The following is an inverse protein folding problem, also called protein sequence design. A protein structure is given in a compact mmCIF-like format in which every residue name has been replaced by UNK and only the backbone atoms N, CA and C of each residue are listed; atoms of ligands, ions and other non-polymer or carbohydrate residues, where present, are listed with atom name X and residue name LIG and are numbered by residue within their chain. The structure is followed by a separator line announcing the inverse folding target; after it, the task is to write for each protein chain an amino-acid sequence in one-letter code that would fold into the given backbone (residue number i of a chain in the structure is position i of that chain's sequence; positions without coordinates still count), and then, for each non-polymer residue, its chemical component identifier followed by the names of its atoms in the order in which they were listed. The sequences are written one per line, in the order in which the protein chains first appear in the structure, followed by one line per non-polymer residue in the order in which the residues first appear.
data_IF_956346783071
#
_entry.id   IF_956346783071
#
_cell.length_a   1.000
_cell.length_b   1.000
_cell.length_c   1.000
_cell.angle_alpha   90.00
_cell.angle_beta   90.00
_cell.angle_gamma   90.00
#
_symmetry.space_group_name_H-M   'P 1'
#
loop_
_entity.id
_entity.type
_entity.pdbx_description
1 polymer ?
#
# COMPACT_ATOMS: atom_id res chain seq x y z
N UNK A 1 14.24 -16.75 3.49
CA UNK A 1 13.20 -15.76 2.62
C UNK A 1 12.24 -15.89 2.40
N UNK A 2 11.61 -16.86 1.66
CA UNK A 2 10.75 -17.47 0.48
C UNK A 2 9.36 -17.71 1.75
N UNK A 3 9.85 -18.62 2.60
CA UNK A 3 8.97 -19.27 3.93
C UNK A 3 8.24 -17.65 4.24
N UNK A 4 9.47 -17.26 4.81
CA UNK A 4 8.75 -15.54 5.67
C UNK A 4 7.68 -15.11 4.93
N UNK A 5 8.53 -14.32 3.40
CA UNK A 5 7.65 -13.54 2.22
C UNK A 5 5.71 -14.46 2.32
N UNK A 6 5.85 -15.58 1.93
CA UNK A 6 4.88 -16.48 2.17
C UNK A 6 3.46 -16.47 2.86
N UNK A 7 4.51 -16.11 4.31
CA UNK A 7 3.25 -16.60 5.50
C UNK A 7 2.80 -14.61 5.45
N UNK A 8 3.89 -14.01 5.70
CA UNK A 8 3.92 -12.24 5.72
C UNK A 8 2.52 -11.75 4.88
N UNK A 9 2.69 -12.31 3.20
CA UNK A 9 1.60 -11.66 2.15
C UNK A 9 0.34 -11.93 2.48
N UNK A 10 -0.21 -12.81 3.02
CA UNK A 10 -1.75 -12.79 3.16
C UNK A 10 -1.72 -12.10 4.51
N UNK A 11 -1.06 -12.21 5.35
CA UNK A 11 -1.19 -10.85 6.69
C UNK A 11 -1.45 -10.10 6.57
N UNK A 12 -0.59 -9.24 6.03
CA UNK A 12 -0.38 -7.72 5.33
C UNK A 12 -1.53 -7.47 4.77
N UNK A 13 -1.87 -8.07 3.48
CA UNK A 13 -3.44 -8.51 2.67
C UNK A 13 -3.82 -8.46 3.57
N UNK A 14 -4.41 -9.20 4.17
CA UNK A 14 -5.92 -8.95 5.02
C UNK A 14 -5.96 -8.04 6.21
N UNK A 15 -4.55 -7.47 6.70
CA UNK A 15 -4.56 -6.31 7.63
C UNK A 15 -4.67 -4.91 6.73
N UNK A 16 -4.16 -5.23 5.60
CA UNK A 16 -4.41 -3.81 4.80
C UNK A 16 -5.84 -3.50 4.05
N UNK A 17 -6.67 -4.79 3.82
CA UNK A 17 -7.60 -4.84 3.45
C UNK A 17 -9.11 -4.31 4.94
N UNK A 18 -8.56 -5.15 6.27
CA UNK A 18 -9.52 -4.46 7.04
C UNK A 18 -8.76 -2.70 7.82
N UNK A 19 -7.79 -2.39 7.37
CA UNK A 19 -7.37 -1.04 7.95
C UNK A 19 -8.36 -0.25 6.88
N UNK A 20 -8.33 -0.42 5.25
CA UNK A 20 -8.69 0.29 4.33
C UNK A 20 -10.45 0.05 4.70
N UNK A 21 -10.72 -0.41 4.93
CA UNK A 21 -12.09 -0.86 5.54
C UNK A 21 -12.72 -0.25 6.84
N UNK A 22 -11.76 -0.26 7.89
CA UNK A 22 -12.13 0.75 8.46
C UNK A 22 -12.05 2.31 8.48
N UNK A 23 -10.84 2.88 7.79
CA UNK A 23 -10.93 3.92 7.55
C UNK A 23 -11.74 4.74 6.89
N UNK A 24 -12.38 3.61 5.58
CA UNK A 24 -14.07 4.49 4.89
C UNK A 24 -15.14 4.01 6.25
N UNK A 25 -15.26 3.64 6.91
CA UNK A 25 -16.37 3.54 7.57
C UNK A 25 -16.71 4.66 9.03
N UNK A 26 -15.00 4.99 8.79
CA UNK A 26 -14.70 6.25 10.09
C UNK A 26 -15.23 7.06 9.54
N UNK A 27 -14.65 7.68 8.38
CA UNK A 27 -15.12 9.09 7.62
C UNK A 27 -16.32 8.95 7.36
N UNK A 28 -17.16 8.14 6.98
CA UNK A 28 -18.92 7.60 6.69
C UNK A 28 -19.29 7.89 7.76
N UNK A 29 -18.68 7.85 8.80
CA UNK A 29 -19.25 8.10 10.54
C UNK A 29 -19.37 9.28 10.69
N UNK A 30 -18.37 10.02 11.01
CA UNK A 30 -18.07 11.31 10.74
C UNK A 30 -18.99 12.36 10.05
N UNK A 31 -19.13 11.93 8.78
CA UNK A 31 -19.63 12.70 7.27
C UNK A 31 -21.61 13.06 7.86
N UNK A 32 -21.86 11.06 8.09
CA UNK A 32 -23.20 11.15 9.28
C UNK A 32 -23.27 11.77 10.47
N UNK A 33 -22.47 12.28 11.06
CA UNK A 33 -22.73 13.00 12.57
C UNK A 33 -22.73 14.35 12.18
N UNK A 34 -22.08 14.95 11.32
CA UNK A 34 -22.05 16.34 10.83
C UNK A 34 -23.47 16.49 10.47
N UNK A 35 -23.71 15.61 9.06
CA UNK A 35 -25.15 16.12 8.58
C UNK A 35 -26.58 15.97 9.93
N UNK A 36 -26.20 15.27 11.14
CA UNK A 36 -27.07 14.98 11.79
C UNK A 36 -26.95 16.25 13.22
N UNK A 37 -26.35 16.92 12.87
CA UNK A 37 -26.31 18.48 14.00
C UNK A 37 -25.15 18.15 14.96
N UNK A 38 -24.77 16.99 14.80
CA UNK A 38 -23.86 16.54 15.57
C UNK A 38 -22.26 17.53 15.19
N UNK A 39 -22.16 18.35 16.33
CA UNK A 39 -20.85 19.44 16.11
C UNK A 39 -19.55 18.34 16.25
N UNK A 40 -18.35 18.85 14.94
CA UNK A 40 -17.46 18.15 14.44
C UNK A 40 -16.30 18.29 15.54
N UNK A 41 -16.54 19.22 16.64
CA UNK A 41 -15.61 19.26 17.93
C UNK A 41 -15.72 18.43 19.14
N UNK A 42 -17.21 17.66 18.79
CA UNK A 42 -17.69 16.97 19.89
C UNK A 42 -15.90 15.45 20.16
N UNK A 43 -15.85 15.75 21.17
CA UNK A 43 -15.08 14.19 21.91
C UNK A 43 -15.39 13.09 20.78
N UNK A 44 -16.36 12.53 20.65
CA UNK A 44 -16.69 11.57 20.20
C UNK A 44 -16.19 11.76 18.54
N UNK A 45 -16.21 12.52 17.88
CA UNK A 45 -15.87 12.80 16.97
C UNK A 45 -14.06 12.98 16.50
N UNK A 46 -14.07 13.65 17.32
CA UNK A 46 -12.71 14.30 17.53
C UNK A 46 -11.60 12.78 17.78
N UNK A 47 -11.98 11.25 18.98
CA UNK A 47 -11.73 10.42 19.26
C UNK A 47 -11.87 9.45 17.47
N UNK A 48 -12.89 9.78 17.09
CA UNK A 48 -12.66 8.91 15.72
C UNK A 48 -11.91 9.64 14.70
N UNK A 49 -11.66 10.77 14.10
CA UNK A 49 -10.79 11.21 13.37
C UNK A 49 -9.06 10.68 13.53
N UNK A 50 -8.64 11.40 15.37
CA UNK A 50 -7.78 10.18 15.94
C UNK A 50 -7.50 9.08 15.41
N UNK A 51 -8.53 7.97 15.44
CA UNK A 51 -8.26 6.76 15.19
C UNK A 51 -8.07 6.40 13.49
N UNK A 52 -8.75 7.33 12.94
CA UNK A 52 -8.90 7.48 11.31
C UNK A 52 -7.66 7.50 10.84
N UNK A 53 -7.21 8.76 11.64
CA UNK A 53 -5.74 9.33 11.15
C UNK A 53 -4.57 8.25 11.04
N UNK A 54 -4.62 7.44 12.41
CA UNK A 54 -3.58 6.44 12.97
C UNK A 54 -3.47 4.61 11.63
N UNK A 55 -4.69 4.91 11.53
CA UNK A 55 -5.51 3.62 10.76
C UNK A 55 -4.51 4.08 8.95
N UNK A 56 -4.86 5.43 8.43
CA UNK A 56 -4.64 6.23 7.25
C UNK A 56 -2.73 6.10 7.43
N UNK A 57 -2.35 6.37 8.53
CA UNK A 57 -0.43 6.50 8.53
C UNK A 57 -0.22 4.87 8.86
N UNK A 58 -0.76 4.14 8.95
CA UNK A 58 -0.11 2.66 9.07
C UNK A 58 -0.31 2.39 7.48
N UNK A 59 -1.57 2.13 7.07
CA UNK A 59 -1.41 2.20 5.37
C UNK A 59 -0.23 2.76 4.91
N UNK A 60 -0.43 3.85 5.18
CA UNK A 60 1.18 4.86 4.19
C UNK A 60 2.73 4.33 4.58
N UNK A 61 2.50 3.91 6.03
CA UNK A 61 3.76 3.23 5.99
C UNK A 61 3.67 1.87 5.53
N UNK A 62 3.26 1.20 5.73
CA UNK A 62 3.16 -0.43 4.71
C UNK A 62 3.27 -0.02 3.66
N UNK A 63 2.70 0.78 2.74
CA UNK A 63 2.62 0.89 1.31
C UNK A 63 3.82 1.77 1.10
N UNK A 64 4.42 2.25 1.72
CA UNK A 64 5.71 2.95 1.22
C UNK A 64 7.10 1.94 1.56
N UNK A 65 7.17 1.23 2.43
CA UNK A 65 8.20 0.41 2.75
C UNK A 65 8.45 -0.66 2.05
N UNK A 66 6.92 -1.24 1.59
CA UNK A 66 7.21 -2.22 -0.11
C UNK A 66 7.18 -1.51 -0.94
N UNK A 67 6.84 -0.10 -1.31
CA UNK A 67 6.94 0.51 -2.45
C UNK A 67 9.03 0.54 -2.97
N UNK A 68 9.22 0.81 -1.53
CA UNK A 68 10.84 0.77 -1.42
C UNK A 68 11.48 -0.44 -1.20
N UNK A 69 11.23 -1.33 -0.77
CA UNK A 69 11.80 -2.88 -1.01
C UNK A 69 11.79 -3.23 -2.50
N UNK A 70 10.30 -2.85 -3.21
CA UNK A 70 10.39 -3.14 -4.56
C UNK A 70 11.16 -2.91 -5.46
N UNK A 71 11.85 -0.96 -4.96
CA UNK A 71 12.60 -0.35 -6.14
C UNK A 71 14.50 -0.85 -5.63
N UNK A 72 14.26 -0.79 -4.57
CA UNK A 72 15.59 -1.81 -4.17
C UNK A 72 15.77 -3.14 -4.77
N UNK A 73 14.84 -3.84 -4.80
CA UNK A 73 14.85 -5.04 -5.55
C UNK A 73 15.27 -4.86 -7.36
N UNK A 74 15.00 -3.66 -8.00
CA UNK A 74 15.06 -3.78 -9.25
C UNK A 74 16.14 -3.07 -9.63
N UNK A 75 16.72 -2.37 -8.53
CA UNK A 75 17.92 -1.77 -8.52
C UNK A 75 19.17 -2.34 -8.22
N UNK A 76 18.89 -3.56 -7.76
CA UNK A 76 20.52 -4.35 -7.52
C UNK A 76 20.68 -5.33 -9.00
N UNK A 77 19.39 -5.48 -10.25
CA UNK A 77 19.66 -5.71 -11.48
C UNK A 77 20.46 -4.63 -12.00
N UNK A 78 20.10 -3.23 -11.84
CA UNK A 78 20.54 -2.28 -12.46
C UNK A 78 22.09 -1.95 -11.90
N UNK A 79 22.23 -2.16 -10.75
CA UNK A 79 24.18 -2.29 -10.29
C UNK A 79 24.79 -3.46 -10.66
N UNK A 80 24.20 -4.23 -10.98
CA UNK A 80 24.77 -5.63 -11.35
C UNK A 80 25.54 -5.38 -13.45
N UNK A 81 24.22 -4.60 -13.84
CA UNK A 81 24.60 -3.99 -15.26
C UNK A 81 25.75 -2.95 -15.54
N UNK A 82 25.53 -2.36 -14.37
CA UNK A 82 26.52 -1.25 -14.41
C UNK A 82 27.90 -1.28 -13.58
N UNK A 83 28.20 -2.74 -13.34
CA UNK A 83 29.70 -3.16 -13.09
C UNK A 83 30.58 -3.41 -14.17
N UNK A 84 31.70 -3.40 -13.67
CA UNK A 84 32.82 -3.31 -15.34
C UNK A 84 32.73 -4.91 -15.26
N UNK A 85 31.57 -5.42 -15.67
CA UNK A 85 31.52 -7.21 -16.17
C UNK A 85 32.26 -6.75 -17.82
N UNK A 86 32.45 -6.46 -18.02
CA UNK A 86 32.50 -6.41 -19.26
C UNK A 86 34.18 -7.17 -19.90
N UNK A 87 35.04 -6.44 -18.85
CA UNK A 87 36.52 -7.10 -18.55
C UNK A 87 36.79 -8.38 -18.10
N UNK A 88 35.73 -9.09 -17.42
CA UNK A 88 35.64 -10.14 -16.44
C UNK A 88 35.77 -11.28 -17.30
N UNK A 89 36.04 -12.65 -16.35
CA UNK A 89 36.05 -13.67 -17.40
C UNK A 89 34.69 -14.32 -17.85
N UNK A 90 34.66 -15.24 -18.66
CA UNK A 90 33.45 -15.73 -19.24
C UNK A 90 32.29 -16.28 -18.06
N UNK A 91 33.47 -17.11 -17.07
CA UNK A 91 32.47 -17.51 -15.89
C UNK A 91 32.09 -16.45 -15.36
N UNK A 92 32.93 -15.30 -14.72
CA UNK A 92 31.90 -14.46 -14.34
C UNK A 92 30.68 -13.99 -14.87
N UNK A 93 31.01 -13.64 -15.77
CA UNK A 93 29.30 -12.98 -17.07
C UNK A 93 28.88 -13.87 -17.02
N UNK A 94 28.73 -15.43 -16.84
CA UNK A 94 27.74 -16.32 -16.64
C UNK A 94 26.99 -16.40 -15.37
N UNK A 95 27.91 -16.34 -13.91
CA UNK A 95 27.60 -16.25 -12.91
C UNK A 95 26.96 -15.12 -12.76
N UNK A 96 27.44 -13.55 -12.84
CA UNK A 96 26.18 -12.26 -13.42
C UNK A 96 25.19 -12.21 -14.13
N UNK A 97 24.95 -12.74 -15.26
CA UNK A 97 23.62 -13.59 -15.84
C UNK A 97 22.75 -14.25 -15.03
N UNK A 98 23.64 -15.22 -14.40
CA UNK A 98 22.48 -15.92 -13.67
C UNK A 98 22.00 -15.28 -12.37
N UNK A 99 22.32 -14.62 -11.71
CA UNK A 99 22.68 -14.14 -10.32
C UNK A 99 21.23 -12.42 -10.92
N UNK A 100 21.52 -12.04 -12.33
CA UNK A 100 20.53 -11.00 -12.88
C UNK A 100 19.13 -11.77 -13.30
N UNK A 101 18.87 -13.08 -13.91
CA UNK A 101 17.80 -13.61 -13.90
C UNK A 101 17.24 -14.29 -12.84
N UNK A 102 17.94 -14.72 -11.98
CA UNK A 102 17.39 -15.42 -10.83
C UNK A 102 16.81 -14.01 -9.81
N UNK A 103 17.29 -12.90 -9.82
CA UNK A 103 16.19 -11.88 -8.95
C UNK A 103 15.32 -11.43 -9.62
N UNK A 104 15.46 -11.22 -11.31
CA UNK A 104 14.66 -11.10 -11.97
C UNK A 104 12.99 -12.14 -12.37
N UNK A 105 13.33 -13.35 -11.99
CA UNK A 105 12.50 -14.83 -11.97
C UNK A 105 12.09 -14.64 -10.09
N UNK A 106 12.80 -14.22 -9.25
CA UNK A 106 12.42 -14.00 -8.14
C UNK A 106 11.12 -12.78 -7.64
N UNK A 107 10.15 -13.41 -8.46
CA UNK A 107 8.53 -12.20 -8.14
C UNK A 107 8.27 -11.93 -6.50
N UNK A 108 9.32 -12.06 -5.72
CA UNK A 108 9.28 -11.60 -4.12
C UNK A 108 8.42 -10.22 -4.11
N UNK A 109 7.70 -9.70 -5.18
CA UNK A 109 6.96 -8.30 -5.32
C UNK A 109 5.80 -8.70 -4.18
N UNK A 110 4.90 -8.02 -3.28
CA UNK A 110 4.32 -8.31 -2.53
C UNK A 110 3.05 -8.00 -3.36
N UNK A 111 2.52 -9.35 -4.18
CA UNK A 111 1.27 -9.08 -5.00
C UNK A 111 -0.24 -9.65 -4.00
N UNK A 112 -0.87 -8.15 -3.92
CA UNK A 112 -2.17 -8.41 -3.50
C UNK A 112 -3.21 -9.31 -4.33
N UNK A 113 -2.79 -9.48 -5.53
CA UNK A 113 -3.39 -10.13 -6.75
C UNK A 113 -2.71 -10.39 -7.55
N UNK A 114 -2.28 -11.31 -9.02
CA UNK A 114 -1.74 -11.72 -10.07
C UNK A 114 -1.23 -10.34 -10.58
N UNK A 115 -1.90 -9.24 -10.15
CA UNK A 115 -1.81 -8.01 -11.49
C UNK A 115 -2.07 -6.80 -10.20
N UNK A 116 -1.88 -6.82 -9.21
CA UNK A 116 -1.88 -5.41 -7.86
C UNK A 116 -0.58 -6.06 -6.96
N UNK A 117 0.00 -5.13 -6.53
CA UNK A 117 1.46 -4.99 -5.94
C UNK A 117 0.91 -3.56 -5.20
N UNK A 118 1.65 -4.24 -3.44
CA UNK A 118 1.34 -3.88 -2.37
C UNK A 118 2.04 -2.40 -2.71
N UNK A 119 2.18 -1.09 -3.32
CA UNK A 119 3.02 0.18 -3.26
C UNK A 119 2.39 1.37 -3.04
N UNK A 120 3.30 2.41 -3.07
CA UNK A 120 2.59 3.58 -2.89
C UNK A 120 0.63 3.98 -3.62
N UNK A 121 1.11 3.74 -5.05
CA UNK A 121 0.15 3.20 -5.98
C UNK A 121 -0.98 2.70 -5.18
N UNK A 122 -1.07 2.25 -4.64
CA UNK A 122 -2.43 1.36 -4.06
C UNK A 122 -2.84 2.15 -3.14
N UNK A 123 -2.37 2.64 -1.67
CA UNK A 123 -2.48 3.85 -1.06
C UNK A 123 -3.15 5.13 -1.77
N UNK A 124 -3.09 5.57 -3.02
CA UNK A 124 -3.25 6.14 -3.69
C UNK A 124 -4.98 6.08 -4.20
N UNK A 125 -5.20 5.22 -4.68
CA UNK A 125 -6.22 4.04 -5.04
C UNK A 125 -6.98 3.72 -3.83
N UNK A 126 -6.92 3.81 -3.00
CA UNK A 126 -7.50 3.73 -1.72
C UNK A 126 -8.00 4.69 -1.18
N UNK A 127 -7.49 5.79 -1.18
CA UNK A 127 -7.63 7.26 -0.87
C UNK A 127 -8.59 8.17 -1.74
N UNK A 128 -8.78 7.46 -3.39
CA UNK A 128 -9.71 8.48 -4.01
C UNK A 128 -10.64 7.48 -3.99
N UNK A 129 -10.56 6.25 -3.84
CA UNK A 129 -11.80 5.39 -3.47
C UNK A 129 -12.70 5.78 -2.59
N UNK A 130 -11.72 5.97 -1.03
CA UNK A 130 -12.40 6.50 0.28
C UNK A 130 -12.97 7.96 -0.24
N UNK A 131 -12.10 8.79 -1.20
CA UNK A 131 -12.52 9.84 -1.50
C UNK A 131 -14.01 9.95 -2.60
N UNK A 132 -14.25 9.05 -3.48
CA UNK A 132 -15.19 8.95 -3.95
C UNK A 132 -16.69 8.62 -3.44
N UNK A 133 -16.54 7.29 -1.99
CA UNK A 133 -17.54 7.15 -1.21
C UNK A 133 -17.88 8.16 -0.20
N UNK A 134 -17.26 9.06 0.38
CA UNK A 134 -17.78 10.14 0.56
C UNK A 134 -18.28 11.12 -0.01
N UNK A 135 -18.01 11.79 -1.01
CA UNK A 135 -18.24 12.35 -1.99
C UNK A 135 -20.27 12.35 -2.78
N UNK A 136 -19.99 10.67 -2.27
CA UNK A 136 -21.05 10.28 -3.07
C UNK A 136 -22.25 10.31 -1.98
N UNK A 137 -21.65 10.40 -0.53
CA UNK A 137 -22.42 9.61 0.52
C UNK A 137 -23.14 11.60 1.31
N UNK A 138 -22.14 12.47 0.60
CA UNK A 138 -22.42 14.23 1.08
C UNK A 138 -23.40 14.68 0.46
N UNK A 139 -23.49 13.98 -1.00
CA UNK A 139 -24.22 14.78 -2.04
C UNK A 139 -25.93 13.83 -1.34
N UNK A 140 -26.10 12.41 -1.01
CA UNK A 140 -27.33 12.26 -0.82
C UNK A 140 -27.21 12.45 0.85
N UNK A 141 -26.55 13.05 1.38
CA UNK A 141 -27.24 13.63 2.63
C UNK A 141 -27.90 14.50 2.91
N UNK A 142 -26.79 16.06 1.54
CA UNK A 142 -27.49 17.00 1.30
C UNK A 142 -29.07 17.48 0.57
N UNK A 143 -29.14 16.39 -0.17
CA UNK A 143 -30.31 15.95 -0.84
C UNK A 143 -31.89 15.77 0.70
N UNK A 144 -31.73 15.41 1.69
CA UNK A 144 -32.29 14.97 2.58
C UNK A 144 -32.92 16.12 3.22
N UNK A 145 -32.30 16.72 3.50
CA UNK A 145 -31.69 18.49 4.20
C UNK A 145 -32.77 19.29 3.48
#
# INVERSE_FOLDING_TARGET
MRNIYRVFQPVVLTQLAFESLIVILVFCVIIMNYFNSISLMAAMNLRLFAAGSTFTFHIYITCYLFDDVNQQKDSINFALYSSDWTQNSIQHKTLLLYAMRMNSAENLRLQVTKNKVVNFKMFADIMRTTYSILSVMEKMCAKKT
#
